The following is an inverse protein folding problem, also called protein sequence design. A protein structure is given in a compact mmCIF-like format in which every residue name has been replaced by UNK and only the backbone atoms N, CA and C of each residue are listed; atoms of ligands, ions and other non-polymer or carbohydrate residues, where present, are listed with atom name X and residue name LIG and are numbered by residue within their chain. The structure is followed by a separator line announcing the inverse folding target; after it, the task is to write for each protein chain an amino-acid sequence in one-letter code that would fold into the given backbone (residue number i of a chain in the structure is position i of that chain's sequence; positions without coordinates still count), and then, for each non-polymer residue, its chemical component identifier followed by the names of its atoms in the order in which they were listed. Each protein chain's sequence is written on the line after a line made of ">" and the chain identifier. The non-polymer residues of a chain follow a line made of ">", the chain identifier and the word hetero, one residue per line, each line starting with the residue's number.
data_IF_670406670308
#
_entry.id   IF_670406670308
#
_cell.length_a   1.000
_cell.length_b   1.000
_cell.length_c   1.000
_cell.angle_alpha   90.00
_cell.angle_beta   90.00
_cell.angle_gamma   90.00
#
_symmetry.space_group_name_H-M   'P 1'
#
loop_
_entity.id
_entity.type
_entity.pdbx_description
1 polymer ?
#
# COMPACT_ATOMS: atom_id res chain seq x y z
N UNK A 1 -7.43 -15.06 -20.50
CA UNK A 1 -6.63 -14.27 -19.70
C UNK A 1 -6.53 -14.51 -18.76
N UNK A 2 -5.58 -14.38 -17.90
CA UNK A 2 -5.37 -14.44 -16.86
C UNK A 2 -6.23 -13.50 -15.86
N UNK A 3 -6.68 -13.89 -14.76
CA UNK A 3 -7.78 -12.68 -14.25
C UNK A 3 -6.58 -11.92 -12.90
N UNK A 4 -7.00 -10.90 -12.64
CA UNK A 4 -6.08 -10.69 -12.09
C UNK A 4 -5.75 -11.00 -10.03
N UNK A 5 -6.56 -12.12 -10.13
CA UNK A 5 -6.84 -13.28 -8.62
C UNK A 5 -5.46 -13.69 -9.28
N UNK A 6 -5.77 -14.98 -10.27
CA UNK A 6 -4.55 -15.79 -10.94
C UNK A 6 -2.94 -15.07 -10.66
N UNK A 7 -3.00 -13.58 -10.97
CA UNK A 7 -1.52 -12.83 -10.63
C UNK A 7 -1.11 -12.68 -9.57
N UNK A 8 -1.98 -12.44 -8.93
CA UNK A 8 -1.65 -12.21 -7.33
C UNK A 8 -1.59 -13.69 -6.66
N UNK A 9 -2.19 -14.87 -7.31
CA UNK A 9 -1.77 -15.85 -6.43
C UNK A 9 -0.50 -15.99 -7.30
N UNK A 10 0.08 -16.00 -8.16
CA UNK A 10 1.36 -16.51 -9.15
C UNK A 10 2.64 -16.03 -8.97
N UNK A 11 2.57 -14.45 -8.58
CA UNK A 11 3.22 -13.66 -8.92
C UNK A 11 3.80 -12.78 -7.50
N UNK A 12 2.96 -13.06 -6.38
CA UNK A 12 3.58 -12.48 -4.96
C UNK A 12 4.44 -13.79 -4.00
N UNK A 13 5.60 -12.81 -3.77
CA UNK A 13 6.56 -14.04 -2.85
C UNK A 13 5.68 -14.30 -1.90
N UNK A 14 5.68 -15.58 -1.05
CA UNK A 14 4.96 -15.83 0.43
C UNK A 14 4.96 -14.85 1.29
N UNK A 15 6.25 -13.96 1.78
CA UNK A 15 6.32 -12.62 2.35
C UNK A 15 5.30 -11.44 1.87
N UNK A 16 5.39 -11.35 0.56
CA UNK A 16 4.39 -10.20 -0.12
C UNK A 16 3.22 -10.67 0.18
N UNK A 17 2.37 -11.83 -0.08
CA UNK A 17 1.01 -12.47 0.12
C UNK A 17 0.75 -12.35 1.44
N UNK A 18 1.35 -12.43 2.22
CA UNK A 18 1.60 -12.95 4.00
C UNK A 18 1.06 -11.35 3.97
N UNK A 19 1.68 -10.40 3.88
CA UNK A 19 1.77 -8.70 3.77
C UNK A 19 0.85 -8.19 3.56
N UNK A 20 0.35 -8.57 2.05
CA UNK A 20 -1.20 -7.91 1.89
C UNK A 20 -2.31 -8.51 2.50
N UNK A 21 -2.33 -10.00 2.97
CA UNK A 21 -3.52 -10.49 3.40
C UNK A 21 -3.46 -9.82 5.35
N UNK A 22 -2.41 -9.47 5.61
CA UNK A 22 -2.59 -9.09 7.10
C UNK A 22 -2.66 -7.25 6.66
N UNK A 23 -2.49 -6.89 6.21
CA UNK A 23 -2.94 -5.11 5.26
C UNK A 23 -4.44 -5.11 5.10
N UNK A 24 -5.15 -6.37 4.71
CA UNK A 24 -6.30 -6.67 4.26
C UNK A 24 -7.25 -6.45 5.38
N UNK A 25 -6.79 -7.35 6.71
CA UNK A 25 -7.17 -8.42 7.47
C UNK A 25 -7.80 -6.59 8.83
N UNK A 26 -6.49 -6.18 8.63
CA UNK A 26 -6.71 -5.15 9.32
C UNK A 26 -7.28 -3.91 9.03
N UNK A 27 -6.87 -3.63 7.90
CA UNK A 27 -8.17 -2.71 6.86
C UNK A 27 -9.85 -3.13 6.97
N UNK A 28 -9.78 -4.21 7.30
CA UNK A 28 -11.59 -4.86 7.82
C UNK A 28 -12.07 -4.63 8.85
N UNK A 29 -10.78 -4.63 9.85
CA UNK A 29 -10.88 -4.69 11.49
C UNK A 29 -11.21 -3.18 11.59
N UNK A 30 -10.86 -2.58 11.05
CA UNK A 30 -10.70 -0.85 11.08
C UNK A 30 -11.99 -0.15 10.17
N UNK A 31 -12.94 -1.28 9.54
CA UNK A 31 -13.40 -0.69 8.16
C UNK A 31 -13.58 0.27 7.55
N UNK A 32 -11.70 0.12 6.79
CA UNK A 32 -11.29 0.79 5.62
C UNK A 32 -11.33 0.13 4.59
N UNK A 33 -11.68 0.72 3.31
CA UNK A 33 -11.32 0.49 1.81
C UNK A 33 -9.98 0.44 1.79
N UNK A 34 -9.52 -0.93 1.35
CA UNK A 34 -7.68 -0.72 0.76
C UNK A 34 -7.83 -1.40 -0.53
N UNK A 35 -6.75 -0.88 -1.29
CA UNK A 35 -6.72 -1.30 -2.29
C UNK A 35 -5.15 -1.07 -2.48
N UNK A 36 -4.79 -2.49 -3.74
CA UNK A 36 -3.46 -2.03 -3.72
C UNK A 36 -3.47 -1.24 -5.34
N UNK A 37 -2.48 -0.21 -5.27
CA UNK A 37 -1.99 0.81 -6.43
C UNK A 37 -0.49 1.02 -6.66
N UNK A 38 -0.23 2.28 -7.38
CA UNK A 38 1.09 2.66 -8.19
C UNK A 38 1.92 1.62 -8.78
N UNK A 39 3.01 1.42 -8.12
CA UNK A 39 3.77 1.00 -9.23
C UNK A 39 3.55 -0.74 -9.03
N UNK A 40 3.28 -1.27 -7.90
CA UNK A 40 3.01 -2.48 -7.71
C UNK A 40 2.00 -3.21 -8.77
N UNK A 41 0.81 -2.50 -8.93
CA UNK A 41 -0.26 -2.90 -10.06
C UNK A 41 0.57 -3.05 -11.50
N UNK A 42 1.05 -2.19 -11.74
CA UNK A 42 1.84 -2.27 -13.29
C UNK A 42 3.14 -3.56 -13.26
N UNK A 43 3.91 -3.42 -12.20
CA UNK A 43 4.74 -4.65 -11.94
C UNK A 43 4.11 -6.05 -12.13
N UNK A 44 3.11 -6.37 -11.33
CA UNK A 44 1.73 -6.97 -11.46
C UNK A 44 1.32 -7.53 -13.09
N UNK A 45 0.68 -6.75 -13.56
CA UNK A 45 0.30 -6.99 -14.85
C UNK A 45 0.87 -7.05 -15.74
N UNK A 46 2.85 -6.58 -15.79
CA UNK A 46 3.44 -6.39 -16.48
C UNK A 46 4.36 -7.88 -16.89
N UNK A 47 4.58 -8.46 -15.19
CA UNK A 47 5.67 -9.83 -15.26
C UNK A 47 7.11 -8.81 -14.52
N UNK A 48 6.97 -7.31 -14.21
CA UNK A 48 8.09 -7.43 -13.70
C UNK A 48 8.35 -7.32 -12.22
N UNK A 49 9.57 -7.51 -11.65
CA UNK A 49 9.43 -8.19 -10.44
C UNK A 49 8.89 -6.91 -9.52
N UNK A 50 8.37 -7.60 -8.20
CA UNK A 50 7.37 -6.67 -7.55
C UNK A 50 8.67 -6.51 -6.30
N UNK A 51 8.90 -5.55 -6.30
CA UNK A 51 9.75 -4.46 -5.36
C UNK A 51 9.33 -4.08 -4.09
N UNK A 52 8.14 -3.88 -4.04
CA UNK A 52 7.35 -2.82 -2.90
C UNK A 52 5.69 -3.28 -3.32
N UNK A 53 5.22 -3.15 -1.88
CA UNK A 53 3.65 -3.43 -2.30
C UNK A 53 3.24 -2.45 -1.62
N UNK A 54 2.60 -1.05 -2.68
CA UNK A 54 1.81 0.20 -2.59
C UNK A 54 0.48 0.15 -2.25
N UNK A 55 -0.10 0.34 -1.03
CA UNK A 55 -1.60 0.43 -0.81
C UNK A 55 -2.30 1.63 -0.11
N UNK A 56 -3.34 2.07 -0.98
CA UNK A 56 -4.12 3.10 -0.85
C UNK A 56 -5.43 3.04 0.47
N UNK A 57 -5.91 3.45 1.10
CA UNK A 57 -7.04 3.24 2.20
C UNK A 57 -7.62 4.93 2.01
N UNK A 58 -9.13 4.59 1.48
CA UNK A 58 -10.23 5.14 2.61
C UNK A 58 -10.66 5.40 3.43
N UNK A 59 -9.58 6.73 4.02
CA UNK A 59 -9.23 6.76 5.29
C UNK A 59 -7.55 7.59 5.88
N UNK A 60 -7.72 7.63 7.51
CA UNK A 60 -6.63 7.77 7.91
C UNK A 60 -5.42 6.86 7.85
N UNK A 61 -4.32 6.89 6.76
CA UNK A 61 -3.02 5.62 7.13
C UNK A 61 -2.69 5.11 8.25
N UNK A 62 -2.70 6.53 9.13
CA UNK A 62 -1.65 6.28 10.10
C UNK A 62 -2.63 5.20 11.34
N UNK A 63 -3.87 5.02 11.08
CA UNK A 63 -4.01 3.97 11.82
C UNK A 63 -3.92 2.64 11.59
N UNK A 64 -3.73 2.39 10.35
CA UNK A 64 -2.82 1.37 9.56
C UNK A 64 -2.05 0.64 9.98
N UNK A 65 -1.44 2.01 9.52
CA UNK A 65 0.13 1.64 9.85
C UNK A 65 0.46 1.60 11.44
N UNK A 66 0.29 1.92 12.40
CA UNK A 66 0.05 2.20 13.96
C UNK A 66 0.02 0.25 14.27
N UNK A 67 -1.37 -0.42 13.56
CA UNK A 67 -1.70 -1.50 14.26
C UNK A 67 -0.71 -2.35 13.69
N UNK A 68 0.08 -2.03 12.21
CA UNK A 68 0.92 -2.83 11.77
C UNK A 68 2.41 -2.54 12.61
N UNK A 69 2.68 -1.73 13.48
CA UNK A 69 3.71 -1.69 14.13
C UNK A 69 3.63 -2.82 15.06
N UNK A 70 2.50 -2.61 15.68
CA UNK A 70 2.18 -3.58 16.90
C UNK A 70 2.26 -5.08 16.26
N UNK A 71 2.31 -5.55 15.29
CA UNK A 71 2.59 -6.44 14.32
C UNK A 71 3.97 -6.67 14.09
N UNK A 72 5.01 -6.15 14.29
CA UNK A 72 6.49 -5.63 13.65
C UNK A 72 6.84 -5.37 12.71
N UNK A 73 5.97 -4.41 11.98
CA UNK A 73 5.98 -3.73 11.08
C UNK A 73 6.62 -2.32 11.45
N UNK A 74 7.90 -1.59 10.83
CA UNK A 74 8.51 -0.26 10.78
C UNK A 74 8.37 0.79 10.02
N UNK A 75 7.43 1.79 11.03
CA UNK A 75 6.97 2.93 10.09
C UNK A 75 8.95 3.67 10.16
N UNK A 76 9.32 3.68 8.08
CA UNK A 76 10.20 4.24 8.12
C UNK A 76 10.11 5.63 7.30
N UNK A 77 9.11 6.14 7.64
CA UNK A 77 8.61 7.54 6.94
C UNK A 77 7.53 7.82 6.79
N UNK A 78 6.75 9.30 7.39
CA UNK A 78 5.78 9.68 7.19
C UNK A 78 5.58 10.82 7.01
N UNK A 79 4.55 11.29 6.04
CA UNK A 79 4.61 12.58 5.77
C UNK A 79 2.91 12.61 5.44
N UNK A 80 2.55 13.36 6.90
CA UNK A 80 1.19 13.66 7.30
C UNK A 80 0.33 14.86 6.54
N UNK A 81 0.96 15.43 5.76
CA UNK A 81 0.06 16.59 4.66
C UNK A 81 -0.20 15.46 3.51
N UNK A 82 0.80 15.11 2.80
CA UNK A 82 0.66 13.63 1.72
C UNK A 82 -0.47 12.37 2.32
N UNK A 83 -0.38 12.44 3.95
CA UNK A 83 -1.39 11.08 4.55
C UNK A 83 -0.15 10.21 3.77
N UNK A 84 1.05 9.93 3.45
CA UNK A 84 1.82 9.04 3.13
C UNK A 84 2.68 8.46 4.23
N UNK A 85 2.94 7.19 4.11
CA UNK A 85 3.75 6.17 5.06
C UNK A 85 4.56 5.47 4.31
N UNK A 86 5.68 5.48 4.67
CA UNK A 86 6.44 4.32 4.13
C UNK A 86 6.96 3.45 5.35
N UNK A 87 6.97 2.10 4.90
CA UNK A 87 6.80 1.06 5.53
C UNK A 87 7.60 0.09 5.32
N UNK A 88 8.37 -0.65 6.25
CA UNK A 88 9.04 -1.60 6.30
C UNK A 88 8.14 -2.88 6.86
N UNK A 89 7.24 -3.54 6.19
CA UNK A 89 6.26 -4.45 6.70
C UNK A 89 7.03 -5.94 7.85
N UNK A 90 6.76 -6.51 8.68
CA UNK A 90 6.82 -7.47 9.33
C UNK A 90 7.99 -8.59 8.57
N UNK A 91 7.47 -9.29 7.01
CA UNK A 91 8.15 -10.28 6.23
C UNK A 91 9.34 -9.85 5.49
N UNK A 92 9.87 -8.42 6.16
CA UNK A 92 11.16 -7.59 5.31
C UNK A 92 10.58 -7.01 4.29
N UNK A 93 9.06 -6.70 3.88
CA UNK A 93 8.64 -6.62 2.37
C UNK A 93 8.65 -5.30 2.58
N UNK A 94 8.83 -4.24 1.69
CA UNK A 94 8.74 -2.69 1.64
C UNK A 94 7.93 -2.24 0.85
N UNK A 95 7.02 -1.30 1.30
CA UNK A 95 6.19 -0.34 0.57
C UNK A 95 5.26 0.63 0.96
N UNK A 96 4.26 0.80 0.77
CA UNK A 96 3.90 2.28 1.04
C UNK A 96 2.08 1.92 1.87
N UNK A 97 1.55 2.93 2.22
CA UNK A 97 0.56 3.12 3.06
C UNK A 97 0.06 4.62 2.62
N UNK A 98 -0.77 4.73 1.74
CA UNK A 98 -1.68 6.22 1.09
C UNK A 98 -2.79 6.74 1.89
N UNK A 99 -3.49 7.36 2.35
CA UNK A 99 -4.71 7.68 2.49
C UNK A 99 -5.09 8.21 0.61
N UNK A 100 -6.13 8.03 0.32
CA UNK A 100 -6.98 8.37 -1.01
C UNK A 100 -6.93 9.37 -0.71
N UNK A 101 -7.17 10.43 -1.71
CA UNK A 101 -6.78 12.51 -1.86
C UNK A 101 -6.85 12.41 -2.79
N UNK A 102 -7.29 13.99 -3.14
CA UNK A 102 -7.67 14.49 -4.75
C UNK A 102 -6.30 15.70 -3.99
N UNK A 103 -5.76 15.96 -5.17
CA UNK A 103 -4.74 16.97 -5.22
C UNK A 103 -5.17 18.17 -6.34
N UNK A 104 -5.34 19.11 -5.50
CA UNK A 104 -6.00 20.44 -6.21
C UNK A 104 -5.19 21.61 -6.46
N UNK A 105 -4.61 21.62 -7.65
CA UNK A 105 -3.16 22.39 -7.86
C UNK A 105 -3.80 24.34 -8.79
N UNK A 106 -3.61 25.22 -7.85
CA UNK A 106 -3.45 26.60 -7.90
C UNK A 106 -3.13 26.45 -9.77
N UNK A 107 -3.55 26.80 -10.65
CA UNK A 107 -2.69 27.50 -11.48
C UNK A 107 -2.25 28.85 -11.78
N UNK A 108 -0.69 28.37 -11.51
CA UNK A 108 -0.16 29.63 -11.70
C UNK A 108 -0.01 30.36 -12.68
N UNK A 109 -0.26 31.70 -12.48
CA UNK A 109 0.14 32.70 -13.79
C UNK A 109 1.13 32.95 -14.19
N UNK A 110 2.02 32.33 -14.51
CA UNK A 110 3.35 32.68 -15.34
C UNK A 110 2.62 33.75 -16.16
N UNK A 111 3.69 34.80 -15.31
CA UNK A 111 3.68 36.10 -15.57
C UNK A 111 5.07 36.55 -16.01
#
# INVERSE_FOLDING_TARGET
>A
MPDYMFLLESRLMPEQRATMMRVQELSAALGLNVYLTGGTVRDLITGATLRDLDFTVEGNPTKIARELEKGGAKVLHEEEKLRHIEILFAGECEGSISGARDDHYVGGTFR
#
